data_IF_601147764048
#
_entry.id   IF_601147764048
#
_cell.length_a   1.000
_cell.length_b   1.000
_cell.length_c   1.000
_cell.angle_alpha   90.00
_cell.angle_beta   90.00
_cell.angle_gamma   90.00
#
_symmetry.space_group_name_H-M   'P 1'
#
loop_
_entity.id
_entity.type
_entity.pdbx_description
1 polymer ?
#
# COMPACT_ATOMS: atom_id res chain seq x y z
N UNK A 1 -17.94 -56.06 51.74
CA UNK A 1 -17.90 -57.12 52.30
C UNK A 1 -16.72 -57.89 52.26
N UNK A 2 -15.70 -57.80 53.37
CA UNK A 2 -14.55 -58.97 53.73
C UNK A 2 -13.37 -58.39 53.28
N UNK A 3 -12.36 -58.78 53.56
CA UNK A 3 -11.84 -58.54 54.75
C UNK A 3 -10.31 -57.91 54.74
N UNK A 4 -9.98 -57.22 55.75
CA UNK A 4 -8.45 -57.00 56.74
C UNK A 4 -7.59 -58.29 56.57
N UNK A 5 -6.31 -57.72 56.68
CA UNK A 5 -5.94 -57.25 57.88
C UNK A 5 -4.48 -56.63 57.97
N UNK A 6 -3.73 -55.61 59.09
CA UNK A 6 -2.95 -55.87 59.71
C UNK A 6 -1.10 -56.77 59.37
N UNK A 7 -0.08 -55.95 59.66
CA UNK A 7 0.18 -54.90 60.83
C UNK A 7 1.35 -54.21 60.61
N UNK A 8 1.49 -53.06 61.09
CA UNK A 8 3.17 -52.85 61.63
C UNK A 8 4.34 -53.84 62.38
N UNK A 9 5.42 -53.51 62.46
CA UNK A 9 6.12 -53.65 63.36
C UNK A 9 6.76 -53.36 63.27
N UNK A 10 7.47 -52.21 64.02
CA UNK A 10 8.92 -51.56 64.33
C UNK A 10 10.18 -52.03 64.54
N UNK A 11 11.06 -52.18 64.48
CA UNK A 11 12.32 -52.59 65.55
C UNK A 11 13.49 -51.85 64.72
N UNK A 12 14.28 -51.33 65.83
CA UNK A 12 15.88 -50.35 65.41
C UNK A 12 16.99 -51.62 64.85
N UNK A 13 18.01 -50.89 64.66
CA UNK A 13 19.26 -51.74 64.53
C UNK A 13 20.41 -50.84 63.74
N UNK A 14 21.17 -49.90 63.86
CA UNK A 14 22.97 -50.18 63.45
C UNK A 14 23.16 -49.56 62.14
N UNK A 15 24.47 -48.23 62.21
CA UNK A 15 24.89 -47.73 61.30
C UNK A 15 25.73 -48.97 61.15
N UNK A 16 25.92 -48.63 59.89
CA UNK A 16 27.41 -48.34 58.58
C UNK A 16 27.64 -47.51 57.30
N UNK A 17 28.68 -46.48 57.02
CA UNK A 17 28.82 -46.06 56.32
C UNK A 17 28.97 -46.49 54.88
N UNK A 18 27.68 -46.34 54.00
CA UNK A 18 28.21 -46.74 52.48
C UNK A 18 28.06 -45.70 51.51
N UNK A 19 29.28 -45.58 50.80
CA UNK A 19 29.55 -44.71 49.61
C UNK A 19 27.73 -44.30 48.93
N UNK A 20 27.83 -43.38 48.23
CA UNK A 20 26.97 -42.79 47.16
C UNK A 20 26.93 -43.46 46.17
N UNK A 21 26.21 -43.58 45.56
CA UNK A 21 26.71 -43.84 44.01
C UNK A 21 26.37 -42.89 43.11
N UNK A 22 27.20 -42.99 41.88
CA UNK A 22 27.21 -41.64 41.18
C UNK A 22 26.10 -41.68 40.14
N UNK A 23 25.05 -41.02 39.94
CA UNK A 23 24.44 -40.35 39.08
C UNK A 23 24.66 -39.45 38.32
N UNK A 24 24.69 -39.79 36.90
CA UNK A 24 24.45 -39.14 35.40
C UNK A 24 23.97 -37.19 35.73
N UNK A 25 24.76 -36.58 35.71
CA UNK A 25 24.91 -35.06 35.54
C UNK A 25 24.23 -35.47 34.18
N UNK A 26 22.82 -34.98 33.48
CA UNK A 26 21.41 -34.89 32.51
C UNK A 26 21.95 -33.30 32.52
N UNK A 27 22.64 -32.79 32.20
CA UNK A 27 23.05 -31.70 31.58
C UNK A 27 21.95 -31.44 30.44
N UNK A 28 20.89 -30.64 30.99
CA UNK A 28 19.97 -30.07 29.86
C UNK A 28 20.97 -28.93 28.94
N UNK A 29 20.65 -28.93 27.77
CA UNK A 29 21.42 -27.79 26.69
C UNK A 29 21.00 -26.75 27.28
N UNK A 30 21.35 -25.47 27.72
CA UNK A 30 21.15 -23.93 27.39
C UNK A 30 20.55 -23.77 26.39
N UNK A 31 19.52 -23.90 25.67
CA UNK A 31 19.33 -23.49 24.13
C UNK A 31 20.03 -21.60 24.55
N UNK A 32 20.49 -21.53 23.69
CA UNK A 32 21.08 -20.31 23.11
C UNK A 32 20.30 -19.41 22.86
N UNK A 33 20.03 -18.11 23.54
CA UNK A 33 18.90 -17.35 23.06
C UNK A 33 19.83 -16.67 22.09
N UNK A 34 19.16 -16.88 21.03
CA UNK A 34 19.42 -15.58 19.77
C UNK A 34 19.12 -14.53 20.02
N UNK A 35 19.80 -13.65 19.51
CA UNK A 35 19.14 -12.13 20.02
C UNK A 35 17.94 -11.78 19.16
N UNK A 36 16.99 -11.39 19.80
CA UNK A 36 15.58 -10.89 19.17
C UNK A 36 16.46 -10.19 18.05
N UNK A 37 15.82 -9.84 17.25
CA UNK A 37 16.19 -8.22 16.64
C UNK A 37 15.72 -7.75 16.84
N UNK A 38 15.72 -6.43 17.66
CA UNK A 38 14.89 -4.83 17.98
C UNK A 38 14.35 -4.28 16.72
N UNK A 39 13.25 -4.59 16.21
CA UNK A 39 12.54 -3.58 15.35
C UNK A 39 12.74 -2.64 16.07
N UNK A 40 13.50 -1.00 15.83
CA UNK A 40 13.00 0.02 16.44
C UNK A 40 11.59 -0.03 15.94
N UNK A 41 10.53 0.64 17.40
CA UNK A 41 9.49 0.81 17.52
C UNK A 41 8.63 2.69 16.56
N UNK A 42 10.01 3.30 16.16
CA UNK A 42 9.52 4.21 15.27
C UNK A 42 9.46 3.80 13.91
N UNK A 43 8.38 4.44 13.00
CA UNK A 43 8.00 4.69 11.86
C UNK A 43 9.11 4.87 11.15
N UNK A 44 9.87 4.20 10.42
CA UNK A 44 10.88 4.93 9.20
C UNK A 44 10.32 5.23 8.26
N UNK A 45 10.12 6.92 7.46
CA UNK A 45 9.78 6.83 6.48
C UNK A 45 10.76 6.91 5.30
N UNK A 46 10.36 6.99 4.16
CA UNK A 46 11.74 6.99 3.65
C UNK A 46 11.84 8.82 2.78
N UNK A 47 12.87 9.43 3.63
CA UNK A 47 13.42 10.82 2.73
C UNK A 47 14.49 10.26 2.53
N UNK A 48 15.14 10.53 1.15
CA UNK A 48 16.83 10.34 0.54
C UNK A 48 17.73 10.83 2.07
N UNK A 49 18.50 9.99 2.86
CA UNK A 49 19.55 10.68 3.76
C UNK A 49 20.12 11.78 3.81
N UNK A 50 20.61 11.88 2.14
CA UNK A 50 20.84 12.80 1.74
C UNK A 50 20.47 14.11 2.01
N UNK A 51 19.26 14.15 1.45
CA UNK A 51 18.06 15.55 1.58
C UNK A 51 17.56 15.53 3.20
N UNK A 52 17.39 14.91 4.19
CA UNK A 52 17.78 14.62 5.95
C UNK A 52 18.85 15.58 6.06
N UNK A 53 19.85 14.80 5.65
CA UNK A 53 21.48 15.38 6.28
C UNK A 53 21.30 17.01 5.60
N UNK A 54 20.77 17.59 5.34
CA UNK A 54 20.47 18.82 4.53
C UNK A 54 19.27 19.53 5.53
N UNK A 55 18.38 19.15 6.34
CA UNK A 55 17.36 19.33 6.68
C UNK A 55 17.40 19.41 8.39
N UNK A 56 18.58 18.42 8.85
CA UNK A 56 19.37 18.17 9.98
C UNK A 56 19.86 19.07 10.69
N UNK A 57 20.04 20.51 10.43
CA UNK A 57 20.64 21.89 10.31
C UNK A 57 19.74 22.31 11.36
N UNK A 58 20.17 22.79 12.94
CA UNK A 58 19.43 23.10 13.65
C UNK A 58 18.71 24.38 13.51
N UNK A 59 17.20 25.12 13.79
CA UNK A 59 16.43 26.04 13.02
C UNK A 59 17.01 26.80 13.96
N UNK A 60 18.28 27.76 13.50
CA UNK A 60 18.28 28.55 14.35
C UNK A 60 16.92 30.41 13.96
N UNK A 61 16.68 30.87 14.95
CA UNK A 61 15.50 31.24 14.73
C UNK A 61 15.82 32.92 14.58
N UNK A 62 15.66 33.10 12.98
CA UNK A 62 15.47 34.34 12.73
C UNK A 62 16.55 34.72 11.75
N UNK A 63 16.48 34.19 10.03
CA UNK A 63 16.04 35.57 8.75
C UNK A 63 15.63 35.21 7.88
N UNK A 64 14.66 35.53 7.39
CA UNK A 64 13.39 34.57 6.33
C UNK A 64 13.72 34.70 5.00
N UNK A 65 14.76 35.70 4.33
CA UNK A 65 14.61 36.16 3.09
C UNK A 65 15.76 35.14 2.79
N UNK A 66 16.81 35.56 3.05
CA UNK A 66 18.21 34.77 2.45
C UNK A 66 18.49 33.56 2.20
N UNK A 67 17.34 33.00 3.24
CA UNK A 67 17.91 31.24 3.36
C UNK A 67 16.76 30.65 2.40
N UNK A 68 15.36 31.60 2.19
CA UNK A 68 14.35 31.24 1.14
C UNK A 68 15.33 31.40 -0.48
N UNK A 69 16.38 32.64 -0.29
CA UNK A 69 17.38 32.31 -1.59
C UNK A 69 18.39 31.35 -1.69
N UNK A 70 19.10 30.82 -0.48
CA UNK A 70 19.47 29.99 -0.40
C UNK A 70 19.34 28.12 -0.53
N UNK A 71 17.95 28.17 -0.57
CA UNK A 71 17.69 26.66 -0.37
C UNK A 71 16.71 26.79 -1.79
N UNK A 72 16.34 27.71 -2.66
CA UNK A 72 16.51 27.95 -3.90
C UNK A 72 17.39 28.02 -4.78
N UNK A 73 18.45 28.66 -4.29
CA UNK A 73 19.82 28.43 -5.22
C UNK A 73 20.66 26.98 -4.80
N UNK A 74 20.38 26.53 -3.89
CA UNK A 74 20.61 25.07 -3.58
C UNK A 74 19.86 23.72 -4.17
N UNK A 75 18.40 24.34 -4.79
CA UNK A 75 17.53 23.72 -5.84
C UNK A 75 17.88 24.18 -7.38
N UNK A 76 18.65 25.26 -7.36
CA UNK A 76 18.84 25.62 -9.00
C UNK A 76 20.28 25.32 -9.13
N UNK A 77 21.78 25.25 -8.40
CA UNK A 77 22.66 24.81 -8.52
C UNK A 77 22.83 23.05 -8.83
N UNK A 78 23.31 22.60 -9.99
CA UNK A 78 24.33 21.10 -9.96
C UNK A 78 24.56 20.62 -8.57
N UNK A 79 23.82 19.58 -7.95
CA UNK A 79 25.06 19.51 -6.44
C UNK A 79 25.89 18.55 -7.23
N UNK A 80 26.87 18.57 -6.60
CA UNK A 80 28.63 17.65 -6.91
C UNK A 80 28.16 16.06 -6.79
N UNK A 81 26.50 15.60 -6.65
CA UNK A 81 26.48 14.38 -7.29
C UNK A 81 25.32 13.98 -8.11
N UNK A 82 24.64 14.83 -8.75
CA UNK A 82 24.05 14.79 -9.86
C UNK A 82 24.92 14.04 -11.51
N UNK A 83 24.51 13.36 -11.83
CA UNK A 83 25.01 12.73 -12.93
C UNK A 83 25.23 13.21 -14.19
N UNK A 84 25.83 13.38 -15.31
CA UNK A 84 25.77 13.78 -16.13
C UNK A 84 24.15 13.44 -17.14
N UNK A 85 24.07 12.40 -17.08
CA UNK A 85 22.43 11.93 -17.52
C UNK A 85 21.40 12.65 -16.63
N UNK A 86 21.62 13.32 -14.99
CA UNK A 86 20.22 13.75 -14.58
C UNK A 86 20.82 15.58 -14.49
N UNK A 87 21.84 15.90 -14.95
CA UNK A 87 22.17 17.45 -15.29
C UNK A 87 21.67 17.51 -16.50
N UNK A 88 21.27 16.50 -17.73
CA UNK A 88 21.06 16.82 -18.89
C UNK A 88 19.50 17.00 -18.55
N UNK A 89 18.94 16.12 -18.31
CA UNK A 89 17.55 16.04 -18.09
C UNK A 89 17.16 16.93 -17.30
N UNK A 90 17.66 17.63 -16.28
CA UNK A 90 17.38 18.93 -15.62
C UNK A 90 17.36 19.88 -16.32
N UNK A 91 18.29 20.17 -17.32
CA UNK A 91 18.16 21.49 -17.99
C UNK A 91 17.08 21.30 -19.30
N UNK A 92 16.78 20.15 -19.63
CA UNK A 92 15.41 20.22 -20.47
C UNK A 92 14.01 20.29 -19.84
N UNK A 93 14.09 19.93 -18.78
CA UNK A 93 12.80 19.52 -17.88
C UNK A 93 12.84 20.06 -16.69
N UNK A 94 13.64 20.55 -16.00
CA UNK A 94 14.12 20.99 -14.68
C UNK A 94 12.84 22.89 -14.77
N UNK A 95 12.06 22.68 -13.99
CA UNK A 95 11.69 24.35 -13.51
C UNK A 95 11.88 24.78 -12.26
N UNK A 96 12.95 25.48 -12.43
CA UNK A 96 13.19 26.19 -11.04
C UNK A 96 11.97 26.50 -10.11
N UNK A 97 12.47 26.05 -8.72
CA UNK A 97 11.90 25.72 -7.54
C UNK A 97 10.54 25.03 -7.54
N UNK A 98 10.55 24.20 -9.00
CA UNK A 98 8.97 23.44 -9.11
C UNK A 98 9.45 22.02 -9.18
N UNK A 99 10.24 21.68 -10.67
CA UNK A 99 10.49 20.37 -10.89
C UNK A 99 12.08 20.17 -11.14
N UNK A 100 12.35 18.94 -10.49
CA UNK A 100 14.56 19.13 -10.82
C UNK A 100 13.91 17.32 -10.93
N UNK A 101 15.55 17.20 -11.79
CA UNK A 101 15.44 15.56 -12.01
C UNK A 101 17.40 15.80 -11.17
N UNK A 102 17.52 14.18 -10.28
CA UNK A 102 18.48 13.57 -9.78
C UNK A 102 18.30 12.66 -9.72
N UNK A 103 19.86 12.04 -8.98
CA UNK A 103 20.06 10.60 -9.11
C UNK A 103 19.34 10.85 -7.32
N UNK A 104 18.62 9.25 -7.89
CA UNK A 104 18.22 8.99 -6.35
C UNK A 104 18.74 8.21 -5.29
N UNK A 105 18.11 6.51 -4.65
CA UNK A 105 18.56 5.80 -4.18
C UNK A 105 19.45 4.65 -5.31
N UNK A 106 20.00 3.77 -5.37
CA UNK A 106 20.87 3.23 -5.97
C UNK A 106 21.12 3.68 -7.53
N UNK A 107 21.63 4.75 -7.32
CA UNK A 107 21.83 5.61 -8.57
C UNK A 107 20.53 5.98 -9.88
N UNK A 108 19.27 5.63 -8.99
CA UNK A 108 18.38 5.52 -9.63
C UNK A 108 17.56 6.88 -10.14
N UNK A 109 17.54 7.31 -11.62
CA UNK A 109 16.90 8.69 -11.93
C UNK A 109 15.66 8.48 -10.97
N UNK A 110 15.43 9.73 -10.48
CA UNK A 110 13.94 10.43 -10.12
C UNK A 110 14.24 12.01 -10.82
N UNK A 111 12.58 12.45 -10.79
CA UNK A 111 12.08 13.74 -10.85
C UNK A 111 11.62 13.90 -9.18
N UNK A 112 11.20 14.94 -8.91
CA UNK A 112 11.13 15.49 -7.64
C UNK A 112 10.13 17.08 -8.16
N UNK A 113 8.65 16.89 -7.66
CA UNK A 113 7.69 17.52 -8.11
C UNK A 113 7.79 18.57 -6.41
N UNK A 114 7.61 19.78 -6.63
CA UNK A 114 7.74 20.99 -5.30
C UNK A 114 6.53 21.96 -5.40
N UNK A 115 5.41 21.92 -4.63
CA UNK A 115 4.40 22.89 -4.79
C UNK A 115 4.93 23.89 -4.14
N UNK A 116 4.31 25.19 -3.88
CA UNK A 116 4.42 26.53 -3.79
C UNK A 116 4.51 26.40 -1.85
N UNK A 117 3.34 25.56 -1.29
CA UNK A 117 2.94 25.38 -0.34
C UNK A 117 4.10 24.74 0.61
N UNK A 118 4.85 24.10 0.33
CA UNK A 118 5.98 23.14 0.67
C UNK A 118 5.45 21.61 0.21
N UNK A 119 4.42 21.37 -0.47
CA UNK A 119 3.89 19.99 -0.43
C UNK A 119 5.08 19.88 -1.84
N UNK A 120 5.42 17.91 -1.32
CA UNK A 120 6.54 17.68 -2.21
C UNK A 120 6.25 16.22 -2.81
N UNK A 121 6.72 16.11 -4.18
CA UNK A 121 6.59 14.60 -4.89
C UNK A 121 8.33 13.37 -4.84
N UNK A 122 8.11 12.65 -4.67
CA UNK A 122 9.22 12.24 -5.31
C UNK A 122 9.09 10.39 -6.52
N UNK A 123 9.27 10.62 -7.90
CA UNK A 123 8.99 10.32 -9.27
C UNK A 123 10.21 9.55 -9.50
N UNK A 124 10.19 7.89 -9.46
CA UNK A 124 11.46 7.13 -10.04
C UNK A 124 11.04 7.09 -11.96
N UNK A 125 11.99 7.21 -12.78
CA UNK A 125 11.92 6.97 -14.16
C UNK A 125 11.36 5.80 -14.16
N UNK A 126 12.33 4.46 -13.23
CA UNK A 126 12.06 3.15 -13.70
C UNK A 126 10.35 2.97 -13.01
N UNK A 127 9.91 2.30 -13.63
CA UNK A 127 8.21 2.17 -13.05
C UNK A 127 7.08 3.06 -13.42
N UNK A 128 8.16 4.12 -13.43
CA UNK A 128 6.65 5.73 -13.29
C UNK A 128 6.48 5.55 -12.04
N UNK A 129 7.35 5.02 -10.84
CA UNK A 129 6.40 4.82 -9.62
C UNK A 129 6.90 5.98 -8.58
N UNK A 130 5.73 6.55 -7.90
CA UNK A 130 5.44 7.94 -7.21
C UNK A 130 5.79 6.79 -5.80
N UNK A 131 6.89 7.13 -5.31
CA UNK A 131 7.68 7.00 -3.86
C UNK A 131 7.56 7.72 -3.15
N UNK A 132 7.39 8.66 -2.91
CA UNK A 132 6.92 9.65 -1.91
C UNK A 132 6.49 10.79 -2.20
N UNK A 133 5.12 10.84 -1.69
CA UNK A 133 4.36 12.13 -1.42
C UNK A 133 3.98 12.56 0.15
N UNK A 134 4.68 14.04 0.00
CA UNK A 134 4.81 14.63 1.72
C UNK A 134 3.41 15.79 1.53
N UNK A 135 2.61 15.72 2.32
CA UNK A 135 2.18 17.01 2.57
C UNK A 135 2.72 18.51 3.27
N UNK A 136 2.21 19.48 2.89
CA UNK A 136 3.04 20.25 3.68
C UNK A 136 3.17 20.70 4.61
N UNK A 137 2.36 19.55 5.15
CA UNK A 137 2.36 19.57 7.50
C UNK A 137 3.18 18.71 7.28
N UNK A 138 4.58 18.43 6.21
CA UNK A 138 5.12 17.36 6.60
C UNK A 138 4.98 15.62 6.45
N UNK A 139 3.35 15.42 6.74
CA UNK A 139 3.08 14.11 6.97
C UNK A 139 3.70 13.21 5.58
N UNK A 140 4.07 12.26 5.49
CA UNK A 140 4.14 11.12 4.19
C UNK A 140 2.82 10.65 4.02
N UNK A 141 2.86 10.42 2.80
CA UNK A 141 1.58 9.59 2.35
C UNK A 141 1.40 8.10 1.65
N UNK A 142 2.64 7.97 1.01
CA UNK A 142 3.22 7.01 0.41
C UNK A 142 4.50 6.51 1.48
N UNK A 143 4.48 4.80 1.34
CA UNK A 143 5.20 3.74 2.37
C UNK A 143 6.19 3.49 1.26
N UNK A 144 7.61 3.04 1.40
CA UNK A 144 8.21 1.97 0.78
C UNK A 144 9.06 1.99 1.73
N UNK A 145 9.87 0.30 1.97
CA UNK A 145 10.77 -0.27 2.74
C UNK A 145 12.11 0.58 3.23
N UNK A 146 12.49 0.99 3.96
CA UNK A 146 14.16 1.55 4.25
C UNK A 146 14.94 0.86 3.61
N UNK A 147 14.82 -0.86 3.57
CA UNK A 147 15.66 -1.69 2.70
C UNK A 147 15.49 -2.17 1.26
N UNK A 148 14.48 -1.48 0.40
CA UNK A 148 13.84 -1.47 -0.69
C UNK A 148 15.26 -1.02 -1.90
N UNK A 149 15.37 -2.07 -2.36
CA UNK A 149 16.38 -2.34 -3.57
C UNK A 149 15.75 -1.20 -4.75
N UNK A 150 16.45 0.06 -5.19
CA UNK A 150 16.17 0.74 -5.99
C UNK A 150 17.01 0.42 -7.59
N UNK A 151 18.14 -0.70 -7.57
CA UNK A 151 18.83 -0.84 -8.36
C UNK A 151 17.75 -1.65 -9.87
N UNK A 152 18.48 -1.02 -10.66
CA UNK A 152 17.81 -1.29 -12.27
C UNK A 152 16.94 -2.90 -13.08
N UNK A 153 17.19 -3.39 -12.16
CA UNK A 153 16.47 -4.75 -12.45
C UNK A 153 15.60 -5.23 -10.97
N UNK A 154 15.22 -4.59 -10.01
CA UNK A 154 14.21 -5.07 -9.45
C UNK A 154 12.79 -4.58 -9.46
N UNK A 155 11.63 -4.85 -9.60
CA UNK A 155 10.77 -3.70 -9.32
C UNK A 155 10.27 -3.36 -7.67
N UNK A 156 10.00 -1.75 -7.70
CA UNK A 156 10.08 -1.37 -6.10
C UNK A 156 8.50 -1.98 -5.50
N UNK A 157 8.49 -2.39 -4.66
CA UNK A 157 7.17 -2.96 -3.63
C UNK A 157 6.96 -1.53 -2.77
N UNK A 158 6.46 -0.72 -2.96
CA UNK A 158 5.99 0.29 -2.40
C UNK A 158 5.98 1.35 -2.91
N UNK A 159 5.44 2.59 -2.39
CA UNK A 159 4.90 4.33 -3.11
C UNK A 159 3.43 3.53 -3.64
N UNK A 160 3.34 4.03 -5.19
CA UNK A 160 2.02 3.66 -6.24
C UNK A 160 2.28 3.53 -7.23
N UNK A 161 2.88 2.19 -7.14
CA UNK A 161 2.92 1.38 -8.46
C UNK A 161 2.13 1.33 -9.55
N UNK A 162 2.31 1.86 -10.52
CA UNK A 162 1.12 0.97 -11.99
C UNK A 162 1.06 -0.25 -12.32
N UNK A 163 0.05 -0.61 -12.64
CA UNK A 163 -0.34 -2.14 -13.09
C UNK A 163 -0.97 -2.15 -14.25
N UNK A 164 -0.22 -2.44 -15.18
CA UNK A 164 -0.92 -2.48 -16.33
C UNK A 164 -0.09 -3.72 -17.35
N UNK A 165 -0.45 -4.63 -17.89
CA UNK A 165 -1.83 -4.70 -18.97
C UNK A 165 -2.51 -5.91 -17.33
N UNK A 166 -1.99 -6.24 -16.49
CA UNK A 166 -2.47 -6.97 -15.01
C UNK A 166 -2.35 -6.35 -14.02
N UNK A 167 -3.61 -6.69 -12.97
CA UNK A 167 -3.28 -6.32 -11.84
C UNK A 167 -3.69 -7.97 -10.81
N UNK A 168 -2.46 -8.06 -10.09
CA UNK A 168 -2.25 -9.09 -8.82
C UNK A 168 -1.69 -9.83 -10.04
N UNK A 169 -1.65 -11.45 -9.57
CA UNK A 169 -1.18 -12.33 -10.05
C UNK A 169 -1.73 -13.13 -11.07
N UNK A 170 -3.16 -12.51 -11.37
CA UNK A 170 -3.88 -12.78 -12.75
C UNK A 170 -4.68 -14.35 -12.32
N UNK A 171 -4.53 -15.22 -13.34
CA UNK A 171 -5.25 -16.56 -13.49
C UNK A 171 -6.51 -16.38 -13.58
N UNK A 172 -7.37 -17.46 -12.86
CA UNK A 172 -8.58 -17.14 -12.48
C UNK A 172 -9.43 -16.46 -11.95
N UNK A 173 -8.80 -15.18 -11.85
CA UNK A 173 -9.24 -14.10 -11.28
C UNK A 173 -10.11 -13.11 -12.07
N UNK A 174 -11.19 -12.14 -12.06
CA UNK A 174 -11.22 -11.58 -12.90
C UNK A 174 -10.50 -10.67 -12.89
N UNK A 175 -10.67 -9.68 -14.63
CA UNK A 175 -10.14 -8.98 -14.88
C UNK A 175 -8.80 -9.53 -15.05
N UNK A 176 -8.02 -10.49 -15.37
CA UNK A 176 -7.11 -11.23 -15.64
C UNK A 176 -6.71 -11.30 -17.15
N UNK A 177 -5.83 -10.81 -17.69
CA UNK A 177 -5.10 -11.07 -19.03
C UNK A 177 -4.32 -12.34 -18.78
N UNK A 178 -4.09 -13.24 -18.13
CA UNK A 178 -2.97 -14.19 -17.98
C UNK A 178 -3.54 -14.95 -18.68
N UNK A 179 -5.12 -15.77 -18.68
CA UNK A 179 -5.31 -16.52 -19.84
C UNK A 179 -4.66 -16.41 -21.25
N UNK A 180 -5.12 -15.16 -21.70
CA UNK A 180 -4.23 -15.39 -23.34
C UNK A 180 -3.26 -14.64 -23.02
N UNK A 181 -2.01 -14.86 -22.02
CA UNK A 181 -0.26 -14.59 -21.88
C UNK A 181 0.10 -15.26 -20.65
N UNK A 182 0.13 -16.37 -20.29
CA UNK A 182 0.47 -17.32 -19.67
C UNK A 182 1.94 -16.79 -18.62
N UNK A 183 2.79 -15.80 -19.34
CA UNK A 183 4.07 -15.55 -19.39
C UNK A 183 4.29 -13.78 -18.02
N UNK A 184 2.55 -13.61 -18.40
CA UNK A 184 2.06 -12.32 -17.52
C UNK A 184 3.16 -12.18 -16.14
N UNK A 185 3.65 -11.23 -15.17
CA UNK A 185 4.00 -11.31 -14.16
C UNK A 185 2.84 -10.34 -13.26
N UNK A 186 3.14 -10.90 -12.66
CA UNK A 186 1.90 -10.20 -11.48
C UNK A 186 2.18 -8.75 -11.40
N UNK A 187 1.01 -7.87 -11.37
CA UNK A 187 0.80 -6.42 -11.78
C UNK A 187 1.23 -6.19 -13.32
N UNK A 188 1.86 -6.98 -14.36
CA UNK A 188 2.07 -6.76 -14.92
C UNK A 188 3.44 -6.17 -15.08
N UNK A 189 3.87 -5.44 -16.75
CA UNK A 189 5.34 -5.03 -17.09
C UNK A 189 5.28 -3.68 -16.93
N UNK A 190 4.51 -2.71 -16.79
CA UNK A 190 4.76 -1.19 -16.97
C UNK A 190 5.67 -0.87 -15.69
N UNK A 191 5.54 -1.54 -14.53
CA UNK A 191 5.89 -1.18 -13.42
C UNK A 191 7.65 -1.60 -13.67
N UNK A 192 8.26 -2.41 -14.43
CA UNK A 192 9.89 -2.61 -14.40
C UNK A 192 10.23 -2.08 -15.40
N UNK A 193 9.44 -1.54 -16.92
CA UNK A 193 10.13 -0.46 -17.25
C UNK A 193 10.89 0.72 -17.65
N UNK A 194 11.45 1.10 -18.14
CA UNK A 194 11.86 2.64 -18.31
C UNK A 194 10.98 3.17 -18.62
N UNK A 195 11.02 4.58 -18.03
CA UNK A 195 9.91 5.49 -18.75
C UNK A 195 10.97 6.47 -18.60
N UNK A 196 10.74 7.47 -19.61
CA UNK A 196 11.50 8.77 -20.22
C UNK A 196 10.51 9.86 -19.59
N UNK A 197 10.91 11.11 -19.15
CA UNK A 197 10.37 12.25 -19.11
C UNK A 197 10.60 12.99 -20.58
N UNK A 198 8.48 13.10 -20.81
CA UNK A 198 8.65 13.56 -22.30
C UNK A 198 8.47 15.28 -22.30
N UNK A 199 7.83 15.83 -20.84
CA UNK A 199 7.08 16.87 -20.57
C UNK A 199 7.25 16.89 -18.86
N UNK A 200 7.49 18.19 -18.66
CA UNK A 200 7.42 19.26 -17.80
C UNK A 200 6.81 20.64 -17.55
N UNK A 201 6.06 20.94 -16.91
CA UNK A 201 5.69 22.37 -16.55
C UNK A 201 5.31 22.71 -15.16
N UNK A 202 3.85 23.97 -15.61
CA UNK A 202 3.31 24.37 -14.26
C UNK A 202 1.87 24.54 -15.09
N UNK A 203 0.77 24.48 -14.21
CA UNK A 203 -0.63 25.29 -14.78
C UNK A 203 -0.71 25.65 -13.63
N UNK A 204 -2.22 26.79 -13.87
CA UNK A 204 -2.71 27.59 -12.36
C UNK A 204 -3.75 26.99 -12.37
N UNK A 205 -4.33 25.83 -11.16
CA UNK A 205 -5.71 25.77 -10.64
C UNK A 205 -6.48 26.88 -10.61
N UNK A 206 -7.75 26.39 -10.15
CA UNK A 206 -8.85 27.34 -10.26
C UNK A 206 -8.47 28.19 -9.23
N UNK A 207 -8.16 27.72 -8.00
CA UNK A 207 -7.75 28.74 -6.75
C UNK A 207 -6.71 29.70 -7.12
N UNK A 208 -5.96 29.81 -8.57
CA UNK A 208 -4.73 30.78 -8.53
C UNK A 208 -3.40 30.19 -8.57
N UNK A 209 -3.32 28.90 -7.68
CA UNK A 209 -1.96 28.49 -7.77
C UNK A 209 -1.18 27.56 -8.47
N UNK A 210 0.16 28.26 -8.65
CA UNK A 210 0.60 27.27 -9.40
C UNK A 210 0.97 26.10 -9.30
N UNK A 211 1.04 24.80 -10.04
CA UNK A 211 0.72 23.37 -9.50
C UNK A 211 1.95 22.63 -10.25
N UNK A 212 2.91 22.09 -9.55
CA UNK A 212 3.93 21.49 -11.09
C UNK A 212 2.94 20.16 -11.76
N UNK A 213 3.91 19.89 -12.36
CA UNK A 213 3.26 18.40 -13.60
C UNK A 213 4.80 18.13 -14.29
N UNK A 214 4.84 16.42 -14.52
CA UNK A 214 5.39 15.39 -15.17
C UNK A 214 4.97 14.62 -15.86
N UNK A 215 5.01 14.93 -17.17
CA UNK A 215 4.73 13.48 -18.02
C UNK A 215 5.89 13.03 -18.26
N UNK A 216 5.58 11.74 -18.33
CA UNK A 216 6.31 10.14 -18.27
C UNK A 216 5.96 9.34 -19.41
N UNK A 217 6.94 8.87 -20.28
CA UNK A 217 6.35 8.01 -21.37
C UNK A 217 6.85 6.63 -21.73
N UNK A 218 6.14 5.91 -21.91
CA UNK A 218 7.14 4.16 -22.36
C UNK A 218 6.66 3.82 -23.29
N UNK A 219 7.18 2.99 -23.98
CA UNK A 219 6.57 2.39 -25.63
C UNK A 219 7.39 0.75 -25.23
N UNK A 220 6.25 0.01 -26.26
CA UNK A 220 6.62 -1.64 -25.86
C UNK A 220 8.50 -1.87 -26.73
N UNK A 221 8.63 -2.82 -26.16
CA UNK A 221 9.98 -3.05 -26.70
C UNK A 221 10.21 -4.75 -26.78
N UNK A 222 10.94 -5.39 -27.21
CA UNK A 222 11.37 -7.08 -27.49
C UNK A 222 11.15 -7.71 -26.35
N UNK A 223 11.65 -7.20 -25.19
CA UNK A 223 11.12 -7.92 -23.86
C UNK A 223 9.75 -7.71 -23.54
N UNK A 224 8.95 -6.72 -23.63
CA UNK A 224 7.53 -6.15 -23.34
C UNK A 224 6.99 -7.27 -24.09
N UNK A 225 7.40 -6.90 -25.84
CA UNK A 225 6.45 -8.36 -26.51
C UNK A 225 6.73 -9.28 -26.38
N UNK A 226 7.74 -9.62 -26.05
CA UNK A 226 7.64 -11.35 -25.21
C UNK A 226 6.91 -11.77 -24.51
N UNK A 227 6.64 -11.11 -23.52
CA UNK A 227 5.09 -11.78 -22.60
C UNK A 227 3.99 -10.94 -23.34
N UNK A 228 3.87 -9.81 -23.19
CA UNK A 228 2.74 -9.32 -23.97
C UNK A 228 2.61 -8.79 -25.59
N UNK A 229 2.37 -9.10 -26.24
CA UNK A 229 2.69 -9.04 -28.18
C UNK A 229 1.75 -8.53 -28.59
N UNK A 230 1.81 -7.01 -28.08
CA UNK A 230 1.31 -5.94 -28.79
C UNK A 230 1.91 -4.68 -28.78
N UNK A 231 1.57 -3.68 -29.78
CA UNK A 231 2.60 -2.55 -29.88
C UNK A 231 1.57 -1.53 -28.77
N UNK A 232 2.45 -1.03 -28.18
CA UNK A 232 1.57 0.07 -27.27
C UNK A 232 2.72 0.99 -26.54
N UNK A 233 1.80 2.20 -26.46
CA UNK A 233 2.81 3.07 -25.76
C UNK A 233 1.37 4.03 -24.28
N UNK A 234 2.08 4.14 -23.47
CA UNK A 234 2.08 4.55 -22.30
C UNK A 234 2.36 5.66 -22.04
N UNK A 235 1.69 7.14 -21.65
CA UNK A 235 1.91 8.27 -21.15
C UNK A 235 1.09 8.44 -19.64
N UNK A 236 2.21 8.98 -18.51
CA UNK A 236 1.77 9.11 -17.30
C UNK A 236 1.96 10.57 -17.19
N UNK A 237 0.84 11.49 -16.87
CA UNK A 237 0.83 12.49 -16.24
C UNK A 237 0.68 13.12 -14.82
N UNK A 238 1.62 13.15 -14.01
CA UNK A 238 1.81 13.27 -12.37
C UNK A 238 1.92 15.08 -12.46
N UNK A 239 0.57 15.55 -11.70
CA UNK A 239 0.31 16.39 -11.22
C UNK A 239 0.24 16.45 -9.48
N UNK A 240 0.95 17.56 -8.99
CA UNK A 240 1.00 18.03 -7.73
C UNK A 240 0.59 19.36 -7.08
N UNK A 241 -0.81 19.05 -6.25
CA UNK A 241 -1.54 20.39 -5.46
C UNK A 241 -1.21 20.16 -4.30
N UNK A 242 -1.65 21.12 -3.52
CA UNK A 242 -1.58 21.40 -2.10
C UNK A 242 -1.88 20.37 -0.93
N UNK A 243 -2.85 19.54 -1.56
CA UNK A 243 -3.66 18.10 -0.47
C UNK A 243 -3.89 16.96 -1.54
N UNK A 244 -3.52 17.38 -2.92
CA UNK A 244 -4.06 16.01 -3.95
C UNK A 244 -2.48 16.04 -5.07
N UNK A 245 -2.81 14.87 -5.83
CA UNK A 245 -1.70 14.21 -6.01
C UNK A 245 -2.75 13.67 -7.19
N UNK A 246 -2.60 14.14 -8.76
CA UNK A 246 -3.27 13.46 -9.64
C UNK A 246 -2.62 13.03 -10.48
N UNK A 247 -3.26 11.94 -10.92
CA UNK A 247 -2.59 11.11 -12.26
C UNK A 247 -3.34 10.56 -13.32
N UNK A 248 -2.89 11.18 -14.30
CA UNK A 248 -3.58 10.95 -15.63
C UNK A 248 -2.70 10.06 -16.52
N UNK A 249 -3.56 9.11 -16.86
CA UNK A 249 -3.22 8.01 -17.78
C UNK A 249 -3.01 7.73 -19.30
N UNK A 250 -2.54 7.71 -20.11
CA UNK A 250 -3.29 7.55 -21.09
C UNK A 250 -2.69 6.35 -21.75
N UNK A 251 -3.54 5.23 -22.74
CA UNK A 251 -2.84 4.07 -23.04
C UNK A 251 -3.10 4.45 -24.60
N UNK A 252 -2.15 3.80 -25.95
CA UNK A 252 -1.97 4.35 -26.79
C UNK A 252 -2.20 2.91 -27.69
N UNK A 253 -2.80 2.00 -28.25
CA UNK A 253 -3.03 0.92 -28.92
C UNK A 253 -2.51 1.55 -30.32
N UNK A 254 -0.98 1.18 -30.40
CA UNK A 254 -0.29 1.77 -31.42
C UNK A 254 0.38 0.73 -33.06
N UNK A 255 -0.59 -0.75 -32.66
CA UNK A 255 -0.76 -1.42 -32.95
C UNK A 255 -1.85 -2.09 -33.83
N UNK A 256 -1.88 -2.72 -34.84
CA UNK A 256 -3.30 -3.84 -35.99
C UNK A 256 -4.09 -4.30 -34.73
N UNK A 257 -3.55 -4.54 -33.94
CA UNK A 257 -4.60 -5.74 -32.98
C UNK A 257 -5.10 -5.46 -31.86
N UNK A 258 -6.74 -5.46 -31.67
CA UNK A 258 -7.02 -4.85 -30.14
C UNK A 258 -6.20 -6.22 -28.92
N UNK A 259 -6.37 -5.33 -27.69
CA UNK A 259 -5.82 -6.04 -26.80
C UNK A 259 -6.69 -5.53 -25.58
N UNK A 260 -6.93 -6.76 -24.33
CA UNK A 260 -7.45 -6.43 -23.12
C UNK A 260 -6.39 -5.75 -22.21
N UNK A 261 -6.78 -5.08 -21.68
CA UNK A 261 -5.70 -4.66 -20.27
C UNK A 261 -6.24 -4.43 -18.98
N UNK A 262 -5.96 -4.51 -18.29
CA UNK A 262 -6.39 -3.85 -16.84
C UNK A 262 -5.34 -2.39 -16.47
N UNK A 263 -5.56 -1.58 -16.22
CA UNK A 263 -4.89 -0.27 -15.41
C UNK A 263 -5.36 0.07 -14.01
N UNK A 264 -4.80 0.01 -13.35
CA UNK A 264 -4.50 1.00 -12.03
C UNK A 264 -3.06 1.26 -11.48
N UNK A 265 -3.02 1.63 -10.01
CA UNK A 265 -2.51 1.81 -9.07
C UNK A 265 -2.68 1.14 -7.87
N UNK A 266 -1.58 0.97 -7.03
CA UNK A 266 -1.34 -0.07 -5.76
C UNK A 266 -0.47 0.66 -4.45
N UNK A 267 -1.31 1.86 -4.24
CA UNK A 267 -0.79 2.59 -3.14
C UNK A 267 -0.61 2.13 -2.11
N UNK A 268 0.68 2.09 -1.54
CA UNK A 268 0.75 1.64 -0.42
C UNK A 268 1.05 2.77 0.57
N UNK A 269 -0.52 2.91 1.00
CA UNK A 269 -0.54 3.88 2.22
C UNK A 269 0.36 4.24 3.26
N UNK A 270 0.49 5.23 3.45
CA UNK A 270 1.86 5.02 4.61
C UNK A 270 0.29 5.28 6.52
N UNK A 271 0.70 4.52 7.16
CA UNK A 271 -0.17 4.44 8.45
C UNK A 271 0.57 4.51 9.77
N UNK A 272 0.22 5.22 10.86
CA UNK A 272 0.38 5.10 11.98
C UNK A 272 0.79 3.46 12.41
N UNK A 273 -0.19 3.16 12.94
CA UNK A 273 0.23 1.38 13.20
C UNK A 273 -0.99 0.70 13.07
N UNK A 274 -1.18 -0.56 12.12
CA UNK A 274 -1.98 -1.41 11.86
C UNK A 274 -2.34 -2.42 12.52
N UNK A 275 -1.51 -2.28 13.66
CA UNK A 275 -1.92 -3.20 14.87
C UNK A 275 -2.53 -2.09 16.28
N UNK A 276 -2.24 -1.03 15.78
CA UNK A 276 -3.14 -0.25 17.83
C UNK A 276 -4.63 -0.03 16.92
N UNK A 277 -5.03 -0.39 15.57
CA UNK A 277 -6.86 -0.83 15.18
C UNK A 277 -6.91 0.61 14.58
N UNK A 278 -6.15 1.62 14.59
CA UNK A 278 -6.90 3.30 13.78
C UNK A 278 -6.55 2.87 12.37
N UNK A 279 -6.69 1.98 11.58
CA UNK A 279 -6.82 2.04 10.27
C UNK A 279 -7.74 1.81 9.56
N UNK A 280 -8.36 2.16 8.82
CA UNK A 280 -10.13 1.56 8.58
C UNK A 280 -9.80 2.05 6.88
N UNK A 281 -10.97 1.22 6.39
CA UNK A 281 -11.31 1.57 4.98
C UNK A 281 -12.78 2.14 4.69
N UNK A 282 -13.37 3.45 3.98
CA UNK A 282 -14.75 3.36 4.15
C UNK A 282 -14.72 3.89 2.62
N UNK A 283 -15.98 4.00 2.59
CA UNK A 283 -16.76 4.08 1.34
C UNK A 283 -17.08 2.90 0.16
N UNK A 284 -17.09 1.55 1.28
CA UNK A 284 -16.69 0.60 0.56
C UNK A 284 -18.53 -0.36 0.86
N UNK A 285 -19.26 0.46 0.81
CA UNK A 285 -20.49 -0.05 0.92
C UNK A 285 -21.44 -0.29 -0.88
N UNK A 286 -22.07 -1.10 -0.20
CA UNK A 286 -23.50 -2.20 -1.53
C UNK A 286 -22.39 -2.39 -2.73
N UNK A 287 -20.92 -2.95 -2.43
CA UNK A 287 -19.84 -3.59 -3.01
C UNK A 287 -19.88 -4.87 -3.26
N UNK A 288 -19.28 -5.36 -4.65
CA UNK A 288 -19.12 -6.85 -4.92
C UNK A 288 -17.78 -6.96 -4.13
N UNK A 289 -17.43 -8.29 -3.44
CA UNK A 289 -16.08 -8.18 -2.89
C UNK A 289 -15.42 -9.54 -3.91
N UNK A 290 -14.71 -9.60 -4.32
CA UNK A 290 -13.86 -10.31 -4.90
C UNK A 290 -12.81 -10.90 -3.66
N UNK A 291 -12.81 -11.73 -2.96
CA UNK A 291 -12.34 -12.02 -1.55
C UNK A 291 -10.81 -13.27 -2.08
N UNK A 292 -9.71 -12.64 -2.28
CA UNK A 292 -8.47 -13.75 -2.76
C UNK A 292 -8.09 -14.44 -1.45
N UNK A 293 -8.01 -14.16 -0.03
CA UNK A 293 -7.38 -15.05 0.90
C UNK A 293 -8.21 -16.14 1.29
N UNK A 294 -9.55 -15.87 0.84
CA UNK A 294 -10.87 -17.10 1.42
C UNK A 294 -10.17 -18.75 0.28
N UNK A 295 -9.94 -17.99 -0.78
CA UNK A 295 -9.26 -19.73 -1.43
C UNK A 295 -8.18 -19.61 -2.45
N UNK A 296 -7.11 -20.19 -2.51
CA UNK A 296 -5.72 -20.32 -3.31
C UNK A 296 -5.96 -19.69 -4.73
N UNK A 297 -6.65 -20.30 -5.86
CA UNK A 297 -6.67 -20.33 -6.52
C UNK A 297 -7.66 -19.07 -7.31
N UNK A 298 -9.18 -19.27 -6.91
CA UNK A 298 -10.38 -18.20 -7.19
C UNK A 298 -10.99 -17.83 -6.09
N UNK A 299 -11.18 -16.76 -6.52
CA UNK A 299 -11.39 -15.16 -5.22
C UNK A 299 -12.52 -15.75 -5.18
N UNK A 300 -13.31 -15.80 -4.17
CA UNK A 300 -14.71 -16.14 -3.28
C UNK A 300 -15.31 -14.41 -3.55
N UNK A 301 -16.50 -14.73 -4.49
CA UNK A 301 -17.93 -13.25 -4.41
C UNK A 301 -18.17 -13.56 -3.29
N UNK A 302 -18.56 -11.79 -2.74
CA UNK A 302 -19.18 -11.90 -1.50
C UNK A 302 -20.34 -10.55 -1.06
N UNK A 303 -20.51 -9.77 -1.13
CA UNK A 303 -21.56 -8.79 -0.95
C UNK A 303 -21.10 -8.38 -0.14
N UNK A 304 -21.28 -6.67 0.31
CA UNK A 304 -20.92 -5.78 1.23
C UNK A 304 -22.24 -5.88 1.85
N UNK A 305 -23.46 -5.55 1.19
CA UNK A 305 -24.71 -5.81 1.75
C UNK A 305 -24.51 -6.87 3.16
N UNK A 306 -24.35 -8.23 2.64
CA UNK A 306 -24.58 -9.33 3.73
C UNK A 306 -23.67 -8.63 5.10
N UNK A 307 -23.16 -8.11 5.25
CA UNK A 307 -22.02 -8.02 6.14
C UNK A 307 -23.08 -7.43 7.40
N UNK A 308 -22.83 -7.26 8.58
CA UNK A 308 -23.06 -6.47 9.92
C UNK A 308 -23.15 -4.88 9.09
N UNK A 309 -24.02 -3.76 9.85
CA UNK A 309 -24.37 -2.54 8.90
C UNK A 309 -22.99 -1.76 9.32
N UNK A 310 -22.14 -2.14 10.24
CA UNK A 310 -21.13 -1.39 10.71
C UNK A 310 -19.71 -1.61 9.92
N UNK A 311 -19.77 -3.12 9.48
CA UNK A 311 -18.18 -3.42 8.67
C UNK A 311 -18.90 -3.42 7.16
N UNK A 312 -20.14 -3.18 6.84
CA UNK A 312 -20.29 -2.88 5.45
C UNK A 312 -20.15 -1.59 5.28
N UNK A 313 -20.19 -0.20 6.57
CA UNK A 313 -19.74 0.88 6.36
C UNK A 313 -18.03 1.40 6.34
N UNK A 314 -17.56 0.12 7.48
CA UNK A 314 -16.13 0.93 7.80
C UNK A 314 -15.26 -0.49 7.94
N UNK A 315 -14.57 -0.90 6.84
CA UNK A 315 -13.43 -2.26 7.26
C UNK A 315 -12.30 -1.70 8.30
N UNK A 316 -12.47 -2.19 8.97
CA UNK A 316 -10.92 -2.05 10.14
C UNK A 316 -10.10 -3.25 9.78
N UNK A 317 -8.93 -2.81 9.56
CA UNK A 317 -7.76 -3.51 9.31
C UNK A 317 -7.25 -4.43 10.34
N UNK A 318 -7.22 -6.18 10.81
CA UNK A 318 -7.10 -6.72 11.76
C UNK A 318 -6.11 -7.57 10.95
N UNK A 319 -6.13 -8.11 9.67
CA UNK A 319 -5.09 -8.76 9.36
C UNK A 319 -4.88 -8.97 7.69
N UNK A 320 -4.02 -9.89 7.81
CA UNK A 320 -3.60 -10.33 6.20
C UNK A 320 -4.96 -10.27 5.24
N UNK A 321 -5.03 -9.55 4.25
CA UNK A 321 -5.91 -9.17 3.36
C UNK A 321 -5.46 -8.74 2.25
N UNK A 322 -6.24 -9.43 1.18
CA UNK A 322 -6.16 -9.12 -0.41
C UNK A 322 -7.78 -9.24 -0.59
N UNK A 323 -8.40 -8.28 -1.16
CA UNK A 323 -9.93 -8.28 -1.63
C UNK A 323 -9.74 -6.85 -2.52
N UNK A 324 -11.08 -6.84 -3.72
CA UNK A 324 -10.71 -6.13 -4.97
C UNK A 324 -12.69 -6.03 -4.69
N UNK A 325 -12.75 -4.79 -4.11
CA UNK A 325 -14.46 -3.80 -4.71
C UNK A 325 -14.65 -3.95 -5.84
N UNK A 326 -15.77 -4.35 -6.24
CA UNK A 326 -16.34 -4.01 -7.51
C UNK A 326 -17.42 -2.29 -7.72
N UNK A 327 -16.96 -1.72 -8.42
CA UNK A 327 -17.64 -0.21 -8.99
C UNK A 327 -17.99 0.29 -7.34
N UNK A 328 -17.10 0.35 -6.88
CA UNK A 328 -17.28 1.90 -5.38
C UNK A 328 -17.77 2.95 -5.92
N UNK A 329 -17.95 3.27 -4.94
CA UNK A 329 -17.87 4.97 -5.03
C UNK A 329 -16.93 5.93 -5.18
N UNK A 330 -17.12 6.57 -6.49
CA UNK A 330 -15.78 7.12 -6.81
C UNK A 330 -15.01 8.32 -5.93
N UNK A 331 -15.85 8.93 -5.43
CA UNK A 331 -15.63 9.75 -4.26
C UNK A 331 -15.17 9.54 -2.73
N UNK A 332 -16.25 8.65 -2.56
CA UNK A 332 -15.84 8.54 -0.97
C UNK A 332 -15.26 7.54 -0.44
N UNK A 333 -14.05 6.32 -1.32
CA UNK A 333 -13.44 5.28 -1.03
C UNK A 333 -12.32 5.42 -0.97
N UNK A 334 -11.97 5.63 0.69
CA UNK A 334 -10.32 5.58 1.35
C UNK A 334 -9.70 4.77 2.26
N UNK A 335 -8.62 5.29 3.00
CA UNK A 335 -8.49 4.62 3.91
C UNK A 335 -7.80 5.82 4.87
N UNK A 336 -8.20 5.37 5.99
CA UNK A 336 -8.08 6.06 7.53
C UNK A 336 -6.42 5.82 7.78
N UNK A 337 -5.65 6.66 7.70
CA UNK A 337 -4.34 6.58 8.34
C UNK A 337 -3.68 6.43 9.85
N UNK A 338 -4.67 6.86 10.84
CA UNK A 338 -4.58 6.80 12.05
C UNK A 338 -3.99 8.03 12.48
N UNK A 339 -3.83 9.43 11.66
CA UNK A 339 -3.26 10.60 12.34
C UNK A 339 -4.58 11.33 12.34
N UNK A 340 -5.78 11.63 12.02
CA UNK A 340 -7.18 12.08 11.89
C UNK A 340 -7.19 12.44 10.15
N UNK A 341 -6.36 12.05 9.74
CA UNK A 341 -6.37 11.95 7.92
C UNK A 341 -7.07 10.63 7.56
N UNK A 342 -7.96 11.14 6.06
CA UNK A 342 -8.21 10.23 5.18
C UNK A 342 -7.45 10.69 4.17
N UNK A 343 -6.75 9.69 3.31
CA UNK A 343 -6.85 9.51 2.18
C UNK A 343 -7.68 8.75 0.97
N UNK A 344 -8.82 9.71 0.21
CA UNK A 344 -9.33 8.86 -0.87
C UNK A 344 -8.09 8.31 -1.99
N UNK A 345 -8.86 7.56 -2.62
CA UNK A 345 -8.73 7.50 -4.07
C UNK A 345 -9.55 7.69 -5.31
N UNK A 346 -9.81 8.85 -5.82
CA UNK A 346 -10.87 9.32 -6.84
C UNK A 346 -10.74 8.54 -7.80
N UNK A 347 -11.77 8.59 -8.72
CA UNK A 347 -12.04 8.15 -10.35
C UNK A 347 -12.44 9.87 -10.72
N UNK A 348 -11.47 10.55 -11.62
CA UNK A 348 -11.61 11.71 -12.08
C UNK A 348 -12.05 12.21 -13.43
N UNK A 349 -11.84 10.50 -14.32
CA UNK A 349 -12.47 10.47 -15.86
C UNK A 349 -14.14 10.08 -15.83
N UNK A 350 -15.26 10.27 -14.80
CA UNK A 350 -15.98 9.89 -14.89
C UNK A 350 -16.45 8.18 -14.91
N UNK A 351 -17.48 8.25 -15.61
CA UNK A 351 -17.82 6.51 -15.39
C UNK A 351 -17.10 5.58 -16.61
N UNK A 352 -16.61 5.73 -17.27
CA UNK A 352 -15.35 4.87 -17.85
C UNK A 352 -14.02 4.96 -17.39
N UNK A 353 -13.60 5.33 -16.08
CA UNK A 353 -12.42 5.46 -15.41
C UNK A 353 -12.54 4.36 -14.41
N UNK A 354 -11.44 4.40 -13.30
CA UNK A 354 -11.04 3.21 -12.24
C UNK A 354 -12.00 3.08 -11.51
N UNK A 355 -13.35 2.25 -11.62
CA UNK A 355 -14.14 2.61 -10.60
C UNK A 355 -13.99 0.94 -9.54
N UNK A 356 -13.08 0.52 -9.63
CA UNK A 356 -13.19 -0.64 -8.62
C UNK A 356 -11.58 -0.42 -7.83
N UNK A 357 -11.53 -0.88 -6.34
CA UNK A 357 -10.59 -0.54 -5.35
C UNK A 357 -10.01 -1.85 -4.53
N UNK A 358 -9.05 -1.96 -4.96
CA UNK A 358 -8.06 -3.24 -3.75
C UNK A 358 -7.57 -2.62 -2.31
N UNK A 359 -7.93 -3.73 -1.48
CA UNK A 359 -7.66 -3.08 -0.38
C UNK A 359 -6.56 -4.41 -0.09
N UNK A 360 -5.35 -4.35 0.74
CA UNK A 360 -4.26 -5.46 0.70
C UNK A 360 -3.72 -5.18 1.74
N UNK A 361 -2.97 -5.83 2.34
CA UNK A 361 -1.92 -5.94 3.36
C UNK A 361 -1.44 -7.60 3.79
N UNK A 362 -0.18 -7.66 4.04
CA UNK A 362 0.61 -8.92 3.77
C UNK A 362 0.25 -9.34 5.55
N UNK A 363 0.11 -8.64 6.39
CA UNK A 363 0.61 -9.02 7.41
C UNK A 363 1.31 -9.92 7.83
N UNK A 364 1.42 -10.71 8.57
CA UNK A 364 2.75 -11.72 9.20
C UNK A 364 3.03 -11.84 7.89
N UNK A 365 3.01 -11.91 6.84
CA UNK A 365 4.02 -12.26 6.23
C UNK A 365 5.29 -11.72 5.35
N UNK A 366 5.07 -10.35 6.08
CA UNK A 366 6.00 -9.21 5.96
C UNK A 366 6.12 -8.63 7.23
N UNK A 367 6.45 -9.05 8.13
CA UNK A 367 6.84 -8.51 9.78
C UNK A 367 7.07 -7.58 10.10
N UNK A 368 8.51 -7.28 8.81
CA UNK A 368 8.68 -5.69 9.31
C UNK A 368 8.12 -4.58 8.87
N UNK A 369 7.42 -4.79 8.26
CA UNK A 369 6.70 -3.29 7.34
C UNK A 369 5.26 -3.58 7.39
N UNK A 370 4.62 -4.28 7.37
CA UNK A 370 3.23 -4.32 7.23
C UNK A 370 2.27 -3.23 8.20
N UNK A 371 2.88 -2.92 8.85
CA UNK A 371 2.74 -2.16 10.45
C UNK A 371 2.35 -0.83 9.91
N UNK A 372 3.55 -0.65 8.87
CA UNK A 372 3.48 1.29 8.71
C UNK A 372 2.59 1.16 7.12
N UNK A 373 2.36 0.42 6.59
CA UNK A 373 1.39 0.73 5.26
C UNK A 373 0.31 -0.08 5.15
N UNK A 374 -0.81 0.35 4.38
CA UNK A 374 -2.27 0.37 4.50
C UNK A 374 -2.38 0.10 3.08
N UNK A 375 -2.58 -0.87 2.47
CA UNK A 375 -2.69 -1.18 0.46
C UNK A 375 -4.37 -0.69 0.55
N UNK A 376 -3.72 0.47 -0.67
CA UNK A 376 -5.05 1.46 -1.61
C UNK A 376 -4.87 1.39 -2.92
N UNK A 377 -5.46 0.21 -3.10
CA UNK A 377 -5.11 0.00 -5.19
C UNK A 377 -6.76 0.67 -5.88
N UNK A 378 -7.17 1.79 -7.15
CA UNK A 378 -7.57 2.10 -7.61
C UNK A 378 -7.32 1.36 -8.94
N UNK A 379 -8.62 1.21 -9.70
CA UNK A 379 -8.28 0.17 -11.40
C UNK A 379 -9.59 -0.10 -11.91
N UNK A 380 -9.41 -0.80 -13.19
CA UNK A 380 -10.18 -1.70 -13.62
C UNK A 380 -9.94 -2.96 -12.93
N UNK A 381 -10.00 -3.50 -12.17
CA UNK A 381 -9.43 -4.93 -11.47
C UNK A 381 -10.45 -6.23 -11.80
N UNK A 382 -11.83 -5.82 -11.77
CA UNK A 382 -12.80 -6.35 -12.28
C UNK A 382 -13.34 -7.03 -13.57
N UNK A 383 -13.05 -5.58 -14.57
CA UNK A 383 -13.17 -5.53 -15.68
C UNK A 383 -12.13 -4.83 -16.62
N UNK A 384 -11.57 -5.92 -17.73
CA UNK A 384 -10.73 -5.71 -18.44
C UNK A 384 -11.36 -4.50 -19.59
N UNK A 385 -10.46 -3.24 -19.63
CA UNK A 385 -10.84 -2.51 -20.92
C UNK A 385 -10.19 -3.13 -22.61
N UNK A 386 -10.61 -2.97 -23.28
CA UNK A 386 -10.28 -3.32 -24.50
C UNK A 386 -9.61 -2.00 -25.47
N UNK A 387 -8.60 -1.99 -25.76
CA UNK A 387 -7.72 -0.73 -26.64
C UNK A 387 -8.16 -1.59 -27.85
N UNK A 388 -8.86 -0.67 -29.04
CA UNK A 388 -8.88 -1.18 -30.12
C UNK A 388 -7.43 -0.19 -30.95
N UNK A 389 -7.20 -1.45 -32.29
CA UNK A 389 -6.34 -0.72 -33.30
C UNK A 389 -6.15 0.97 -32.99
N UNK A 390 -5.29 1.72 -32.97
CA UNK A 390 -4.96 2.84 -33.60
C UNK A 390 -5.61 3.77 -32.05
N UNK A 391 -6.38 3.19 -31.30
CA UNK A 391 -6.77 4.08 -30.49
C UNK A 391 -6.69 4.58 -29.31
N UNK A 392 -6.42 5.75 -28.67
CA UNK A 392 -6.24 6.10 -27.23
C UNK A 392 -7.16 5.62 -26.08
N UNK A 393 -6.64 5.63 -24.83
CA UNK A 393 -7.76 5.84 -23.52
C UNK A 393 -7.03 6.93 -22.39
N UNK A 394 -7.20 7.33 -22.25
CA UNK A 394 -7.13 8.56 -20.97
C UNK A 394 -8.05 7.78 -19.75
N UNK A 395 -7.47 7.85 -18.14
CA UNK A 395 -7.67 7.46 -17.15
C UNK A 395 -7.32 8.53 -16.38
N UNK A 396 -7.74 8.93 -15.09
CA UNK A 396 -7.43 10.38 -14.82
C UNK A 396 -8.05 9.99 -13.05
N UNK A 397 -6.86 9.65 -11.94
CA UNK A 397 -7.12 9.45 -10.28
C UNK A 397 -6.69 10.67 -9.80
N UNK A 398 -7.19 10.86 -8.86
CA UNK A 398 -6.98 12.01 -8.06
C UNK A 398 -6.82 11.31 -6.32
N UNK A 399 -5.55 11.15 -5.94
CA UNK A 399 -5.44 11.06 -4.76
C UNK A 399 -5.64 12.15 -3.57
N UNK A 400 -6.48 12.48 -2.65
CA UNK A 400 -6.61 13.54 -1.81
C UNK A 400 -6.76 13.42 -0.38
N UNK A 401 -5.88 14.17 0.46
CA UNK A 401 -5.92 14.22 1.72
C UNK A 401 -6.57 14.76 2.25
N UNK A 402 -7.58 14.69 3.29
CA UNK A 402 -8.18 15.09 3.96
C UNK A 402 -8.41 15.12 5.54
N UNK A 403 -8.52 16.16 6.44
CA UNK A 403 -8.01 16.24 7.80
C UNK A 403 -8.83 16.08 8.74
N UNK A 404 -9.87 15.10 8.39
CA UNK A 404 -11.25 14.79 9.22
C UNK A 404 -11.76 13.37 8.71
N UNK A 405 -11.32 12.76 9.84
CA UNK A 405 -11.98 11.46 10.14
C UNK A 405 -13.31 11.28 9.48
N UNK A 406 -13.72 10.58 8.25
CA UNK A 406 -15.41 9.89 8.48
C UNK A 406 -15.95 8.73 9.82
N UNK A 407 -14.91 7.95 9.89
CA UNK A 407 -14.84 6.85 10.58
C UNK A 407 -15.23 7.19 12.38
N UNK A 408 -14.92 8.15 12.88
CA UNK A 408 -14.82 9.50 14.04
C UNK A 408 -16.39 9.05 14.53
N UNK A 409 -17.13 9.21 13.80
CA UNK A 409 -18.63 9.61 13.84
C UNK A 409 -19.04 7.73 13.70
N UNK A 410 -18.76 7.00 12.74
CA UNK A 410 -18.85 5.74 12.53
C UNK A 410 -18.48 4.70 13.99
N UNK A 411 -17.34 5.22 14.14
CA UNK A 411 -16.96 4.39 16.13
C UNK A 411 -17.95 4.23 17.03
N UNK A 412 -18.15 5.95 17.28
CA UNK A 412 -18.95 6.38 17.87
C UNK A 412 -20.56 5.51 17.70
N UNK A 413 -20.77 5.66 17.11
CA UNK A 413 -21.54 4.71 16.36
C UNK A 413 -21.70 3.56 16.26
N UNK A 414 -20.49 2.92 16.33
CA UNK A 414 -20.41 1.00 16.16
C UNK A 414 -19.93 0.74 17.95
N UNK A 415 -19.18 1.73 18.73
CA UNK A 415 -19.54 1.22 20.39
C UNK A 415 -20.80 1.86 20.59
N UNK A 416 -21.56 2.48 20.49
CA UNK A 416 -23.12 2.23 20.71
C UNK A 416 -23.82 1.26 20.70
N UNK A 417 -23.51 0.72 19.12
CA UNK A 417 -23.89 -0.65 18.53
C UNK A 417 -24.01 -1.62 19.68
N UNK A 418 -22.33 -1.60 19.45
CA UNK A 418 -21.65 -3.10 20.28
C UNK A 418 -22.63 -3.32 22.03
N UNK A 419 -22.48 -1.69 22.22
CA UNK A 419 -23.23 -1.46 23.95
C UNK A 419 -24.78 -2.20 23.87
N UNK A 420 -25.20 -1.60 22.76
CA UNK A 420 -26.74 -2.12 22.55
C UNK A 420 -26.72 -3.46 22.37
N UNK A 421 -26.50 -3.85 21.60
CA UNK A 421 -25.82 -5.59 20.80
C UNK A 421 -25.44 -6.51 22.49
N UNK A 422 -24.52 -5.78 22.60
CA UNK A 422 -23.90 -6.46 24.17
C UNK A 422 -25.08 -6.66 25.61
N UNK A 423 -26.50 -5.30 25.71
CA UNK A 423 -27.55 -5.17 26.42
C UNK A 423 -28.40 -6.09 25.81
N UNK A 424 -28.64 -6.29 24.87
CA UNK A 424 -29.56 -7.19 24.05
C UNK A 424 -29.44 -8.85 23.80
N UNK A 425 -27.95 -9.27 23.79
CA UNK A 425 -27.64 -10.87 24.11
C UNK A 425 -27.61 -10.52 25.70
N UNK A 426 -27.35 -9.87 26.52
CA UNK A 426 -27.36 -10.30 27.79
C UNK A 426 -29.12 -10.81 27.89
N UNK A 427 -30.28 -10.33 27.35
CA UNK A 427 -31.49 -9.78 27.34
C UNK A 427 -32.09 -10.86 26.81
N UNK A 428 -31.41 -12.27 26.18
CA UNK A 428 -31.98 -13.52 25.43
C UNK A 428 -31.92 -14.22 26.27
N UNK A 429 -32.92 -15.39 26.70
CA UNK A 429 -32.88 -16.68 27.22
C UNK A 429 -31.55 -17.17 25.84
N UNK A 430 -30.39 -17.81 26.87
CA UNK A 430 -29.94 -18.82 26.26
C UNK A 430 -30.98 -20.56 25.45
N UNK A 431 -31.35 -20.54 24.67
CA UNK A 431 -31.95 -21.78 24.68
C UNK A 431 -30.70 -22.84 24.72
N UNK A 432 -30.60 -23.57 25.21
CA UNK A 432 -29.28 -24.83 25.41
C UNK A 432 -30.58 -25.79 24.67
N UNK A 433 -30.63 -25.87 23.53
CA UNK A 433 -31.20 -27.43 22.94
C UNK A 433 -30.11 -28.68 22.87
N UNK A 434 -30.27 -29.74 23.37
CA UNK A 434 -29.83 -30.98 23.26
C UNK A 434 -29.95 -31.55 21.78
N UNK A 435 -28.70 -32.01 21.10
CA UNK A 435 -28.19 -32.55 19.80
C UNK A 435 -29.66 -33.67 19.59
N UNK A 436 -30.92 -34.09 20.31
CA UNK A 436 -31.75 -35.14 20.51
C UNK A 436 -33.16 -34.10 20.11
N UNK A 437 -32.84 -32.68 20.79
CA UNK A 437 -34.23 -31.84 20.44
C UNK A 437 -34.43 -31.22 19.44
N UNK A 438 -33.22 -31.19 18.56
CA UNK A 438 -33.30 -30.53 17.13
C UNK A 438 -33.93 -31.19 16.19
N UNK A 439 -34.40 -30.56 15.61
CA UNK A 439 -35.46 -31.65 14.22
C UNK A 439 -34.59 -32.55 13.31
N UNK A 440 -34.72 -33.99 13.19
CA UNK A 440 -33.93 -34.93 12.24
C UNK A 440 -32.93 -34.54 11.25
N UNK A 441 -33.57 -33.67 10.19
CA UNK A 441 -32.71 -33.04 9.70
C UNK A 441 -31.73 -31.61 9.83
N UNK A 442 -31.48 -31.41 11.31
CA UNK A 442 -30.79 -30.67 11.88
C UNK A 442 -30.19 -30.81 13.20
N UNK A 443 -30.49 -32.69 13.23
CA UNK A 443 -29.26 -33.43 14.37
C UNK A 443 -28.08 -33.79 13.62
#
# INVERSE_FOLDING_TARGET
>A
MNYTQRASLASAGAVRALRKPSARRTTTPRRAVRPRAKLNDEPKFVRDTRDEARAGQPADVGERDHELEAFRDALTAGSPGDSPMTQTLNKEFGVAGFIRVRDGRGDATKVTLTHPSGAYAEVYLKGANIVSWTLASGGEVFYVEEGASFKKHAPLDGGNPICFPQFGRGGERPGSVHKAYPKMPADGIASQMEWRLSESGKYVADDGTSCPFVVLETTDDDASRAVFPHAFKLSMEISLEYTSLKIKTTVYNTGPNMFEYALGYKAHVAVTDTKEGDVYYVGLNDCVVLDNEAHPTKPRVRFTADLDPLEERCFQLQGKTDKVYLNTEDLGTGVEVGTGCTLYAQNVSGEDGCVDRAVFSPWDSSPNTYRWYAGLGIGNFGKLRIAKPDSRASTEIRYHVVDTTPSIRIREDAAAYLKVSALNSLARPKFDLSGSELPTDLQ
#
